data_IF_896710731769
#
_entry.id   IF_896710731769
#
_cell.length_a   1.000
_cell.length_b   1.000
_cell.length_c   1.000
_cell.angle_alpha   90.00
_cell.angle_beta   90.00
_cell.angle_gamma   90.00
#
_symmetry.space_group_name_H-M   'P 1'
#
loop_
_entity.id
_entity.type
_entity.pdbx_description
1 polymer ?
#
# COMPACT_ATOMS: atom_id res chain seq x y z
N UNK A 1 -36.32 -33.95 -55.08
CA UNK A 1 -37.55 -33.53 -55.10
C UNK A 1 -38.06 -34.32 -53.65
N UNK A 2 -38.97 -32.86 -52.98
CA UNK A 2 -39.49 -31.85 -53.54
C UNK A 2 -40.23 -30.93 -52.41
N UNK A 3 -39.79 -29.68 -52.77
CA UNK A 3 -39.95 -28.98 -51.21
C UNK A 3 -41.60 -29.03 -50.76
N UNK A 4 -41.68 -28.69 -49.59
CA UNK A 4 -42.99 -27.47 -49.07
C UNK A 4 -42.44 -26.60 -48.12
N UNK A 5 -42.38 -25.58 -48.68
CA UNK A 5 -42.59 -24.24 -47.76
C UNK A 5 -44.19 -24.06 -47.25
N UNK A 6 -44.61 -23.61 -46.17
CA UNK A 6 -45.85 -22.56 -46.08
C UNK A 6 -44.86 -21.26 -45.30
N UNK A 7 -44.80 -20.08 -45.71
CA UNK A 7 -44.94 -18.69 -44.89
C UNK A 7 -46.82 -18.03 -44.80
N UNK A 8 -46.45 -17.88 -43.39
CA UNK A 8 -47.64 -17.18 -43.07
C UNK A 8 -46.65 -15.90 -42.37
N UNK A 9 -46.89 -14.86 -42.99
CA UNK A 9 -46.70 -12.90 -43.00
C UNK A 9 -47.95 -12.44 -42.66
N UNK A 10 -47.34 -11.11 -41.88
CA UNK A 10 -48.09 -9.92 -41.54
C UNK A 10 -48.47 -9.91 -39.75
N UNK A 11 -47.80 -8.74 -39.54
CA UNK A 11 -47.39 -7.74 -39.58
C UNK A 11 -46.53 -6.94 -38.41
N UNK A 12 -45.89 -6.41 -38.69
CA UNK A 12 -44.66 -4.83 -37.84
C UNK A 12 -45.22 -4.91 -36.67
N UNK A 13 -44.50 -4.66 -36.01
CA UNK A 13 -44.21 -3.04 -34.94
C UNK A 13 -42.18 -3.03 -34.64
N UNK A 14 -41.84 -2.30 -35.07
CA UNK A 14 -40.36 -1.58 -34.93
C UNK A 14 -40.13 -1.26 -33.24
N UNK A 15 -39.37 -2.34 -33.26
CA UNK A 15 -37.98 -1.52 -32.07
C UNK A 15 -36.78 -1.85 -32.34
N UNK A 16 -36.00 -1.58 -32.88
CA UNK A 16 -34.57 -1.70 -32.76
C UNK A 16 -34.13 -1.53 -31.34
N UNK A 17 -33.74 -2.82 -30.31
CA UNK A 17 -32.96 -3.10 -29.22
C UNK A 17 -31.98 -3.28 -29.59
N UNK A 18 -30.87 -2.66 -29.51
CA UNK A 18 -29.42 -2.84 -29.82
C UNK A 18 -29.14 -3.84 -28.55
N UNK A 19 -28.78 -4.90 -28.70
CA UNK A 19 -28.36 -5.65 -27.86
C UNK A 19 -27.09 -5.26 -26.85
N UNK A 20 -27.36 -4.90 -25.91
CA UNK A 20 -25.60 -4.31 -25.35
C UNK A 20 -24.64 -5.60 -24.98
N UNK A 21 -23.26 -5.86 -25.42
CA UNK A 21 -22.86 -6.85 -24.64
C UNK A 21 -22.56 -6.95 -22.98
N UNK A 22 -23.64 -8.17 -22.57
CA UNK A 22 -23.24 -8.63 -21.54
C UNK A 22 -21.75 -8.71 -20.70
N UNK A 23 -21.49 -7.77 -20.54
CA UNK A 23 -19.96 -7.69 -19.41
C UNK A 23 -19.82 -8.93 -19.12
N UNK A 24 -18.82 -10.40 -19.39
CA UNK A 24 -18.89 -11.27 -18.67
C UNK A 24 -18.12 -10.92 -17.05
N UNK A 25 -18.91 -11.83 -16.38
CA UNK A 25 -18.53 -11.25 -15.02
C UNK A 25 -17.06 -11.85 -15.33
N UNK A 26 -15.50 -11.31 -14.81
CA UNK A 26 -14.37 -11.89 -14.33
C UNK A 26 -14.30 -12.69 -13.43
N UNK A 27 -15.52 -13.90 -13.87
CA UNK A 27 -14.95 -14.87 -12.40
C UNK A 27 -13.00 -15.65 -13.06
N UNK A 28 -12.56 -14.61 -11.43
CA UNK A 28 -11.65 -15.10 -10.78
C UNK A 28 -11.48 -16.15 -10.50
N UNK A 29 -12.00 -17.42 -11.30
CA UNK A 29 -11.40 -18.83 -10.94
C UNK A 29 -10.05 -18.59 -10.52
N UNK A 30 -9.60 -18.40 -8.59
CA UNK A 30 -8.72 -18.92 -8.40
C UNK A 30 -8.28 -20.65 -8.45
N UNK A 31 -8.44 -20.87 -10.03
CA UNK A 31 -7.82 -22.36 -10.05
C UNK A 31 -6.42 -21.89 -9.57
N UNK A 32 -6.38 -22.74 -7.74
CA UNK A 32 -5.15 -23.20 -7.88
C UNK A 32 -4.18 -24.37 -8.47
N UNK A 33 -4.17 -23.47 -9.51
CA UNK A 33 -2.33 -24.34 -10.47
C UNK A 33 -2.07 -24.56 -9.27
N UNK A 34 -1.73 -25.81 -9.05
CA UNK A 34 -1.27 -26.74 -8.09
C UNK A 34 0.13 -26.35 -7.80
N UNK A 35 0.26 -26.44 -6.61
CA UNK A 35 1.46 -25.92 -5.63
C UNK A 35 1.97 -24.51 -6.06
N UNK A 36 1.95 -23.93 -6.21
CA UNK A 36 2.21 -22.50 -7.38
C UNK A 36 1.78 -21.33 -5.83
N UNK A 37 2.49 -21.26 -5.28
CA UNK A 37 2.76 -20.09 -4.05
C UNK A 37 2.04 -18.81 -4.73
N UNK A 38 1.37 -18.61 -4.23
CA UNK A 38 1.03 -16.75 -4.12
C UNK A 38 1.87 -15.32 -4.08
N UNK A 39 1.99 -14.65 -4.47
CA UNK A 39 2.83 -13.26 -4.83
C UNK A 39 2.71 -12.44 -4.70
N UNK A 40 0.75 -11.79 -5.48
CA UNK A 40 0.48 -10.81 -4.92
C UNK A 40 -0.86 -10.93 -3.96
N UNK A 41 -1.36 -10.00 -3.47
CA UNK A 41 -2.70 -9.89 -2.34
C UNK A 41 -3.78 -10.25 -3.17
N UNK A 42 -4.08 -9.50 -4.37
CA UNK A 42 -5.11 -9.86 -5.55
C UNK A 42 -4.97 -11.38 -5.83
N UNK A 43 -4.54 -12.40 -5.96
CA UNK A 43 -4.48 -14.24 -5.75
C UNK A 43 -5.12 -14.45 -4.74
N UNK A 44 -5.35 -13.60 -3.55
CA UNK A 44 -6.49 -14.19 -2.57
C UNK A 44 -7.66 -13.92 -2.38
N UNK A 45 -8.64 -14.92 -2.22
CA UNK A 45 -9.81 -15.23 -2.16
C UNK A 45 -10.24 -13.17 -1.65
N UNK A 46 -11.51 -12.49 -1.87
CA UNK A 46 -11.86 -11.29 -1.38
C UNK A 46 -11.56 -11.45 0.15
N UNK A 47 -12.50 -12.04 1.15
CA UNK A 47 -11.72 -12.58 2.84
C UNK A 47 -10.80 -12.15 3.01
N UNK A 48 -9.67 -13.03 2.51
CA UNK A 48 -8.56 -13.81 2.92
C UNK A 48 -7.76 -12.07 2.56
N UNK A 49 -7.81 -12.01 1.27
CA UNK A 49 -7.25 -10.21 1.10
C UNK A 49 -7.47 -9.10 1.88
N UNK A 50 -8.98 -9.19 2.60
CA UNK A 50 -8.36 -7.65 3.29
C UNK A 50 -8.45 -8.61 4.72
N UNK A 51 -8.31 -9.85 5.28
CA UNK A 51 -7.69 -9.84 6.45
C UNK A 51 -6.35 -9.62 6.10
N UNK A 52 -5.52 -10.05 5.16
CA UNK A 52 -4.07 -10.09 4.87
C UNK A 52 -3.81 -8.30 5.39
N UNK A 53 -4.73 -7.07 4.13
CA UNK A 53 -4.70 -6.02 4.83
C UNK A 53 -4.65 -5.55 5.84
N UNK A 54 -6.09 -5.66 6.22
CA UNK A 54 -6.15 -5.50 7.90
C UNK A 54 -5.12 -5.53 8.92
N UNK A 55 -3.95 -6.47 8.67
CA UNK A 55 -2.93 -6.57 9.55
C UNK A 55 -1.79 -5.65 8.47
N UNK A 56 -1.36 -5.96 7.27
CA UNK A 56 -0.18 -5.55 7.30
C UNK A 56 -0.06 -3.84 6.68
N UNK A 57 -1.32 -3.66 5.71
CA UNK A 57 -1.50 -1.93 5.37
C UNK A 57 -1.32 -0.91 6.19
N UNK A 58 -0.57 -0.44 6.16
CA UNK A 58 -0.48 0.53 7.61
C UNK A 58 -1.18 1.59 7.34
N UNK A 59 -2.24 1.75 6.48
CA UNK A 59 -3.14 2.94 6.60
C UNK A 59 -4.50 2.16 7.24
N UNK A 60 -4.77 0.37 7.04
CA UNK A 60 -5.69 -0.06 7.78
C UNK A 60 -5.23 -0.36 9.46
N UNK A 61 -3.72 -0.85 9.63
CA UNK A 61 -3.39 -1.73 10.67
C UNK A 61 -3.30 -0.87 11.69
N UNK A 62 -2.52 0.35 11.43
CA UNK A 62 -2.32 1.74 12.33
C UNK A 62 -3.44 2.85 13.03
N UNK A 63 -3.94 2.19 14.20
CA UNK A 63 -5.07 3.21 14.84
C UNK A 63 -4.98 4.83 14.44
N UNK A 64 -5.88 5.48 13.69
CA UNK A 64 -5.48 6.74 13.52
C UNK A 64 -5.11 7.43 12.34
N UNK A 65 -4.00 6.34 12.05
CA UNK A 65 -3.67 6.88 10.48
C UNK A 65 -4.35 6.79 9.30
N UNK A 66 -4.04 8.57 9.36
CA UNK A 66 -5.25 8.92 8.19
C UNK A 66 -4.52 10.01 6.94
N UNK A 67 -5.40 10.35 6.23
CA UNK A 67 -4.40 11.74 5.36
C UNK A 67 -4.70 13.08 6.37
N UNK A 68 -5.01 13.36 7.36
CA UNK A 68 -5.21 14.11 8.22
C UNK A 68 -4.06 14.25 9.20
N UNK A 69 -3.35 12.87 9.45
CA UNK A 69 -2.06 12.79 10.37
C UNK A 69 -0.80 13.50 10.12
N UNK A 70 -0.45 14.37 11.23
CA UNK A 70 0.92 14.47 11.52
C UNK A 70 1.95 13.37 11.36
N UNK A 71 3.00 13.56 10.23
CA UNK A 71 4.08 12.80 10.83
C UNK A 71 5.30 13.49 10.46
N UNK A 72 6.06 12.86 11.25
CA UNK A 72 7.48 13.97 11.73
C UNK A 72 8.51 13.23 11.11
N UNK A 73 9.89 13.91 11.02
CA UNK A 73 11.17 12.96 10.80
C UNK A 73 12.39 14.14 11.31
N UNK A 74 13.16 13.91 11.61
CA UNK A 74 14.66 14.40 11.74
C UNK A 74 15.32 14.57 10.33
N UNK A 75 15.63 15.34 10.00
CA UNK A 75 16.40 15.90 8.74
C UNK A 75 17.65 16.69 8.49
N UNK A 76 18.71 16.78 7.73
CA UNK A 76 19.35 18.14 7.51
C UNK A 76 18.50 19.47 7.01
N UNK A 77 19.11 20.48 7.57
CA UNK A 77 18.09 21.46 7.65
C UNK A 77 18.33 22.08 6.09
N UNK A 78 19.51 22.01 5.43
CA UNK A 78 19.34 22.31 3.92
C UNK A 78 18.56 21.32 2.90
N UNK A 79 17.82 19.95 3.37
CA UNK A 79 17.30 19.41 2.51
C UNK A 79 15.35 19.98 3.06
N UNK A 80 15.36 20.93 3.80
CA UNK A 80 13.80 21.96 3.62
C UNK A 80 14.18 23.29 3.15
N UNK A 81 13.68 23.11 1.82
CA UNK A 81 14.10 23.98 1.09
C UNK A 81 13.01 25.04 1.18
N UNK A 82 12.91 26.41 1.44
CA UNK A 82 11.65 27.28 1.08
C UNK A 82 10.19 26.96 1.97
N UNK A 83 10.21 26.07 3.37
CA UNK A 83 9.49 25.35 3.78
C UNK A 83 8.66 23.79 2.84
N UNK A 84 9.64 23.42 2.44
CA UNK A 84 9.50 22.02 1.44
C UNK A 84 9.86 21.75 1.43
N UNK A 85 9.87 19.96 1.52
CA UNK A 85 10.92 18.89 1.12
C UNK A 85 10.52 17.83 0.28
N UNK A 86 11.74 17.53 -0.62
CA UNK A 86 11.44 16.25 -1.30
C UNK A 86 11.45 14.77 -1.14
N UNK A 87 11.15 13.83 -1.30
CA UNK A 87 11.86 12.38 -1.28
C UNK A 87 12.92 12.06 -1.70
N UNK A 88 14.11 11.66 -0.44
CA UNK A 88 15.22 10.38 -0.94
C UNK A 88 15.18 9.54 -1.84
N UNK A 89 15.91 9.70 -3.16
CA UNK A 89 15.87 8.91 -3.92
C UNK A 89 16.41 7.17 -3.43
N UNK A 90 17.91 7.50 -2.59
CA UNK A 90 18.83 6.73 -1.95
C UNK A 90 18.55 6.11 -0.50
N UNK A 91 16.86 5.76 -0.63
CA UNK A 91 16.87 5.04 1.12
C UNK A 91 17.51 3.93 1.30
N UNK A 92 17.92 3.88 2.26
CA UNK A 92 18.39 2.50 2.54
C UNK A 92 17.24 1.51 3.62
N UNK A 93 16.14 2.26 3.79
CA UNK A 93 15.66 1.47 4.88
C UNK A 93 14.76 0.45 3.88
N UNK A 94 14.30 -0.77 5.02
CA UNK A 94 13.60 -1.75 5.19
C UNK A 94 11.79 -1.72 4.81
N UNK A 95 11.61 -2.08 4.00
CA UNK A 95 9.65 -1.86 4.01
C UNK A 95 9.17 -3.30 3.62
N UNK A 96 7.75 -3.74 4.40
CA UNK A 96 6.76 -4.31 4.27
C UNK A 96 6.11 -3.97 3.16
N UNK A 97 6.17 -4.61 1.98
CA UNK A 97 5.38 -4.70 0.67
C UNK A 97 3.70 -5.38 0.84
N UNK A 98 2.90 -4.27 1.46
CA UNK A 98 1.50 -5.44 1.68
C UNK A 98 0.87 -5.66 0.79
N UNK A 99 1.11 -5.37 -0.72
CA UNK A 99 0.28 -5.58 -1.71
C UNK A 99 1.32 -6.80 -2.47
N UNK A 100 1.92 -7.20 -1.97
CA UNK A 100 3.03 -8.30 -2.03
C UNK A 100 3.13 -9.62 -1.69
N UNK A 101 2.97 -11.29 -1.30
CA UNK A 101 2.85 -12.43 -0.65
C UNK A 101 3.94 -13.07 -0.62
N UNK A 102 4.83 -12.98 0.50
CA UNK A 102 5.89 -13.96 0.87
C UNK A 102 5.29 -15.43 1.53
N UNK A 103 6.05 -16.60 0.99
CA UNK A 103 5.21 -17.73 2.30
C UNK A 103 5.57 -17.19 3.80
N UNK A 104 4.74 -17.44 4.38
CA UNK A 104 5.18 -18.18 5.67
C UNK A 104 5.08 -19.43 6.64
N UNK A 105 6.26 -19.64 6.07
CA UNK A 105 6.29 -21.53 6.73
C UNK A 105 6.30 -21.73 7.82
N UNK A 106 6.35 -21.23 8.93
CA UNK A 106 6.69 -21.23 10.09
C UNK A 106 5.12 -21.08 10.31
N UNK A 107 4.17 -20.16 10.57
CA UNK A 107 2.95 -20.18 10.51
C UNK A 107 2.57 -21.32 9.47
N UNK A 108 2.38 -22.10 8.71
CA UNK A 108 1.93 -22.97 7.96
C UNK A 108 1.98 -24.06 9.03
N UNK A 109 3.31 -24.43 9.19
CA UNK A 109 4.01 -25.53 9.81
C UNK A 109 3.07 -25.81 11.32
N UNK A 110 3.34 -24.56 11.81
CA UNK A 110 2.49 -24.69 13.16
C UNK A 110 1.31 -24.90 13.35
N UNK A 111 0.29 -23.99 12.16
CA UNK A 111 -0.96 -24.24 12.66
C UNK A 111 -1.57 -24.74 11.61
N UNK A 112 -0.85 -25.16 10.67
CA UNK A 112 -1.56 -25.61 9.39
C UNK A 112 -2.43 -25.08 8.49
N UNK A 113 -2.22 -24.09 8.37
CA UNK A 113 -2.90 -23.16 7.62
C UNK A 113 -2.63 -23.41 5.88
N UNK A 114 -3.51 -23.62 5.18
CA UNK A 114 -3.90 -24.12 3.69
C UNK A 114 -3.25 -22.92 3.13
N UNK A 115 -2.85 -22.71 2.00
CA UNK A 115 -2.00 -22.05 1.15
C UNK A 115 -3.45 -21.58 0.41
N UNK A 116 -3.34 -19.83 0.27
CA UNK A 116 -4.71 -19.20 0.08
C UNK A 116 -5.10 -18.47 1.36
N UNK A 117 -4.86 -18.34 2.74
CA UNK A 117 -5.00 -18.06 3.78
C UNK A 117 -4.06 -16.94 4.08
N UNK A 118 -4.77 -15.81 4.31
CA UNK A 118 -3.72 -14.96 4.87
C UNK A 118 -3.03 -15.01 5.58
N UNK A 119 -3.36 -15.54 6.65
CA UNK A 119 -2.30 -15.99 7.62
C UNK A 119 -1.19 -16.95 7.16
N UNK A 120 -1.35 -17.46 6.17
CA UNK A 120 -0.22 -18.31 5.29
C UNK A 120 1.15 -17.03 4.96
N UNK A 121 0.70 -16.48 4.34
CA UNK A 121 1.70 -15.51 3.85
C UNK A 121 2.05 -14.35 5.10
N UNK A 122 3.20 -13.64 5.00
CA UNK A 122 3.93 -12.15 5.25
C UNK A 122 3.60 -11.23 4.11
N UNK A 123 3.60 -10.08 4.33
CA UNK A 123 4.42 -8.94 3.36
C UNK A 123 6.13 -8.98 2.66
N UNK A 124 6.22 -9.32 1.40
CA UNK A 124 7.34 -9.47 0.64
C UNK A 124 8.07 -7.88 1.23
N UNK A 125 9.47 -8.48 2.39
CA UNK A 125 10.73 -7.04 2.31
C UNK A 125 11.30 -6.97 1.00
N UNK A 126 11.49 -5.53 0.95
CA UNK A 126 12.13 -5.25 0.07
C UNK A 126 12.83 -3.57 0.40
N UNK A 127 13.72 -3.30 -0.17
CA UNK A 127 14.99 -2.00 0.41
C UNK A 127 13.95 -0.65 -0.38
N UNK A 128 13.36 0.21 0.31
CA UNK A 128 13.02 1.41 -0.01
C UNK A 128 13.50 2.10 -1.29
N UNK A 129 14.51 1.86 -2.07
CA UNK A 129 15.28 2.27 -2.84
C UNK A 129 15.02 1.60 -4.09
N UNK A 130 14.50 0.31 -4.12
CA UNK A 130 14.02 -0.62 -5.16
C UNK A 130 12.51 -0.59 -5.46
N UNK A 131 11.44 0.47 -4.80
CA UNK A 131 10.46 0.87 -5.16
C UNK A 131 10.67 1.86 -6.88
N UNK A 132 11.44 2.25 -7.03
CA UNK A 132 11.80 2.88 -8.58
C UNK A 132 11.28 4.43 -7.85
N UNK A 133 10.56 4.64 -6.70
CA UNK A 133 10.21 6.07 -6.29
C UNK A 133 11.19 6.27 -5.25
N UNK A 134 11.48 8.12 -4.77
CA UNK A 134 12.35 8.68 -3.98
C UNK A 134 11.02 8.48 -2.44
N UNK A 135 11.51 8.43 -1.37
CA UNK A 135 10.54 8.22 -0.30
C UNK A 135 11.26 9.29 1.13
N UNK A 136 10.30 9.36 1.63
CA UNK A 136 10.72 9.58 3.06
C UNK A 136 10.56 8.51 4.01
N UNK A 137 11.25 8.28 5.25
CA UNK A 137 11.03 7.87 6.27
C UNK A 137 10.26 8.88 7.77
N UNK A 138 9.54 8.35 8.19
CA UNK A 138 8.98 9.83 9.07
C UNK A 138 7.95 8.79 10.40
N UNK A 139 8.05 9.44 11.41
CA UNK A 139 7.84 8.40 12.10
C UNK A 139 5.80 9.43 12.55
N UNK A 140 4.79 8.16 13.11
CA UNK A 140 3.48 8.54 13.17
C UNK A 140 3.37 7.99 15.10
N UNK A 141 2.64 8.24 15.36
CA UNK A 141 1.86 7.94 16.76
C UNK A 141 2.14 9.61 17.98
N UNK A 142 1.40 9.07 19.03
CA UNK A 142 1.13 9.60 20.16
C UNK A 142 2.80 10.09 20.55
N UNK A 143 3.65 9.14 20.56
CA UNK A 143 5.26 9.60 20.87
C UNK A 143 6.54 9.78 19.78
N UNK A 144 5.41 10.02 18.04
CA UNK A 144 6.30 10.18 17.13
C UNK A 144 7.37 11.35 17.23
N UNK A 145 7.05 12.63 17.66
CA UNK A 145 7.47 13.73 17.99
C UNK A 145 9.21 13.33 18.63
N UNK A 146 8.96 12.76 19.76
CA UNK A 146 10.35 12.28 21.01
C UNK A 146 11.07 11.25 19.97
N UNK A 147 10.30 10.39 19.40
CA UNK A 147 10.91 9.22 18.97
C UNK A 147 11.80 9.92 17.69
N UNK A 148 11.64 11.20 17.02
CA UNK A 148 12.03 11.78 15.91
C UNK A 148 13.28 12.60 15.93
N UNK A 149 12.86 13.19 17.32
CA UNK A 149 14.24 14.06 17.74
C UNK A 149 15.09 13.22 18.61
N UNK A 150 15.19 11.86 18.58
CA UNK A 150 16.09 11.19 19.40
C UNK A 150 17.35 11.11 17.86
N UNK A 151 16.77 11.53 16.50
CA UNK A 151 17.57 11.28 15.57
C UNK A 151 18.24 12.39 15.30
N UNK A 152 18.10 13.78 16.25
CA UNK A 152 19.09 14.86 16.03
C UNK A 152 20.08 14.78 16.55
N UNK A 153 21.17 14.23 15.83
CA UNK A 153 22.79 14.04 16.11
C UNK A 153 23.71 15.22 16.39
N UNK A 154 23.13 16.55 15.80
CA UNK A 154 23.60 17.37 15.81
C UNK A 154 22.78 19.04 15.58
N UNK A 155 23.25 19.87 16.09
CA UNK A 155 22.27 21.43 15.35
C UNK A 155 21.93 21.72 13.71
N UNK A 156 23.01 20.80 13.01
CA UNK A 156 22.46 20.99 11.51
C UNK A 156 21.54 19.99 11.39
N UNK A 157 21.09 19.19 12.37
CA UNK A 157 19.29 18.58 11.75
C UNK A 157 18.39 19.24 12.76
N UNK A 158 17.32 19.48 12.12
CA UNK A 158 16.57 19.67 12.32
C UNK A 158 14.67 18.72 12.35
N UNK A 159 13.45 18.56 13.51
CA UNK A 159 12.41 17.79 13.10
C UNK A 159 11.55 18.65 12.70
N UNK A 160 10.78 17.94 11.46
CA UNK A 160 10.06 18.82 10.44
C UNK A 160 8.78 18.00 11.07
N UNK A 161 7.71 18.59 10.69
CA UNK A 161 6.51 18.50 10.66
C UNK A 161 5.58 18.30 9.39
N UNK A 162 5.16 17.07 8.83
CA UNK A 162 4.42 17.15 7.73
C UNK A 162 2.99 16.57 8.32
N UNK A 163 1.80 16.75 7.07
CA UNK A 163 0.64 15.93 6.73
C UNK A 163 0.45 15.12 6.01
N UNK A 164 0.41 13.94 6.16
CA UNK A 164 0.15 12.76 5.31
C UNK A 164 -0.74 12.38 4.03
N UNK A 165 -1.62 13.27 4.04
CA UNK A 165 -2.46 13.97 3.13
C UNK A 165 -1.67 14.60 1.49
N UNK A 166 -0.88 15.33 2.25
CA UNK A 166 -0.03 15.67 1.21
C UNK A 166 1.22 15.22 0.47
N UNK A 167 1.32 13.91 0.85
CA UNK A 167 1.70 12.99 -0.10
C UNK A 167 1.08 11.76 -0.74
N UNK A 168 -0.06 11.56 0.01
CA UNK A 168 -1.11 10.42 -0.55
C UNK A 168 -1.89 11.77 -1.96
N UNK A 169 -1.91 12.87 -1.78
CA UNK A 169 -2.60 13.39 -2.94
C UNK A 169 -1.89 13.69 -4.08
N UNK A 170 -0.39 13.75 -4.31
CA UNK A 170 0.51 12.90 -5.33
C UNK A 170 1.07 11.83 -5.48
N UNK A 171 0.11 10.77 -5.25
CA UNK A 171 0.12 9.75 -5.71
C UNK A 171 1.35 9.18 -4.53
N UNK A 172 1.64 9.31 -3.29
CA UNK A 172 2.77 8.88 -2.28
C UNK A 172 1.57 7.67 -1.94
N UNK A 173 2.68 6.58 -1.35
CA UNK A 173 2.04 5.33 -0.99
C UNK A 173 2.51 5.33 0.81
N UNK A 174 2.37 4.35 1.63
CA UNK A 174 2.31 4.66 2.75
C UNK A 174 2.99 3.07 3.16
N UNK A 175 4.27 2.96 3.61
CA UNK A 175 4.87 1.47 4.29
C UNK A 175 5.32 1.10 5.16
N UNK A 176 5.39 0.36 5.93
CA UNK A 176 5.69 0.55 7.21
C UNK A 176 7.46 -0.09 7.28
N UNK A 177 8.20 0.65 7.78
CA UNK A 177 9.64 0.45 8.29
C UNK A 177 10.07 -0.55 9.05
N UNK A 178 10.58 -1.77 8.42
CA UNK A 178 10.64 -2.71 9.46
C UNK A 178 12.46 -2.87 10.08
N UNK A 179 12.86 -1.35 9.13
CA UNK A 179 14.15 -1.55 9.55
C UNK A 179 14.96 -0.25 10.77
N UNK A 180 13.26 0.39 11.50
CA UNK A 180 13.35 1.23 12.19
C UNK A 180 13.90 0.84 13.81
N UNK A 181 14.60 1.16 14.64
CA UNK A 181 14.91 0.60 15.71
C UNK A 181 14.52 1.50 17.06
N UNK A 182 14.02 2.82 16.58
CA UNK A 182 13.37 3.94 17.95
C UNK A 182 11.97 3.73 17.42
N UNK A 183 11.23 2.66 16.45
CA UNK A 183 9.42 2.36 16.96
C UNK A 183 9.65 1.74 18.25
N UNK A 184 8.48 1.30 18.77
CA UNK A 184 8.03 0.77 19.47
C UNK A 184 6.75 0.14 19.70
N UNK A 185 6.02 0.28 18.29
CA UNK A 185 4.79 -0.29 17.34
C UNK A 185 3.66 -0.05 18.62
N UNK A 186 3.63 0.33 19.84
CA UNK A 186 2.07 1.17 20.23
C UNK A 186 2.02 2.27 20.47
N UNK A 187 2.94 3.23 20.54
CA UNK A 187 2.80 4.77 20.67
C UNK A 187 3.66 5.41 19.10
N UNK A 188 4.72 4.76 18.79
CA UNK A 188 5.61 5.32 18.12
C UNK A 188 5.55 4.33 16.97
N UNK A 189 5.62 4.39 15.66
CA UNK A 189 5.17 3.94 14.04
C UNK A 189 6.51 4.05 13.09
N UNK A 190 7.05 3.40 12.77
CA UNK A 190 8.20 4.13 11.40
C UNK A 190 7.32 3.72 10.68
N UNK A 191 7.34 4.58 9.47
CA UNK A 191 6.89 4.50 8.38
C UNK A 191 7.63 4.97 7.09
N UNK A 192 7.88 4.58 5.86
CA UNK A 192 8.29 4.88 5.19
C UNK A 192 6.80 5.81 4.30
N UNK A 193 7.32 6.40 3.09
CA UNK A 193 6.04 7.25 2.59
C UNK A 193 6.67 7.78 1.33
N UNK A 194 6.02 7.09 -0.06
CA UNK A 194 6.55 7.57 -1.52
C UNK A 194 6.34 8.75 -1.51
N UNK A 195 7.17 9.68 -1.84
CA UNK A 195 6.64 11.05 -2.76
C UNK A 195 7.43 11.26 -4.26
N UNK A 196 6.92 10.99 -5.63
CA UNK A 196 7.06 10.81 -6.83
C UNK A 196 8.34 11.78 -6.85
N UNK A 197 9.14 11.53 -8.51
CA UNK A 197 10.31 12.58 -8.57
C UNK A 197 9.94 13.93 -8.83
N UNK A 198 9.98 14.87 -8.28
CA UNK A 198 9.67 15.91 -8.98
C UNK A 198 8.85 16.75 -7.69
N UNK A 199 7.93 16.10 -7.13
CA UNK A 199 6.65 16.23 -5.71
C UNK A 199 7.40 16.52 -4.70
N UNK A 200 7.09 17.57 -4.18
CA UNK A 200 7.49 18.02 -2.51
C UNK A 200 6.08 18.42 -2.17
N UNK A 201 6.57 18.43 -0.52
CA UNK A 201 5.41 18.33 0.20
C UNK A 201 5.69 19.82 1.01
N UNK A 202 4.85 20.57 1.71
CA UNK A 202 5.36 21.19 2.96
C UNK A 202 5.57 20.69 4.20
N UNK A 203 7.02 21.19 5.04
CA UNK A 203 7.49 20.87 6.07
C UNK A 203 7.93 21.59 6.90
N UNK A 204 6.83 21.86 8.00
CA UNK A 204 7.06 22.83 8.99
C UNK A 204 8.19 22.62 10.31
N UNK A 205 9.49 23.21 10.12
CA UNK A 205 10.33 23.11 11.13
C UNK A 205 9.34 23.02 12.58
N UNK A 206 10.05 21.89 13.62
CA UNK A 206 9.54 22.16 15.17
C UNK A 206 10.51 22.13 15.87
N UNK A 207 10.55 23.21 16.65
CA UNK A 207 11.45 23.32 17.84
C UNK A 207 11.29 21.96 19.17
#
# INVERSE_FOLDING_TARGET
MGNMCISGAGNHYDSSNASSPTASPVRVNARIQSGQELTSVRQLSSPERERFLNEFDPMRSIPGLSNESSVYRTTPKEFVKHGMIAGNPKSSAKINLHEQLNPNYMSRQSMGLPIGTAFAYVPKELRAADLGTPSLNVMYGSNALEAAQTYAQSSKYVTVEMRLGDFLERGGKVYKDVSSYSADHNTSHALIVTLPKGEKVPARIIE
#
